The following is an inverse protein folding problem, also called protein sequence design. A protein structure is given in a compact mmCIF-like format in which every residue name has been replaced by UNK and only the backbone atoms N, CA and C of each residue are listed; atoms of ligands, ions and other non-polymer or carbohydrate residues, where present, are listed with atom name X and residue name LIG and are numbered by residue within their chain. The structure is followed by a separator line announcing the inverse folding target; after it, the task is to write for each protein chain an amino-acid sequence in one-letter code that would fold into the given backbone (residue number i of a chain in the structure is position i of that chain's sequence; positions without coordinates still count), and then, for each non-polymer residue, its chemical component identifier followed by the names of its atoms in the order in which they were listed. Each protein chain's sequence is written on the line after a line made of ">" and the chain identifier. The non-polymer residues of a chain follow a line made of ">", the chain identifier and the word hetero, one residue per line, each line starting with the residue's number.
data_IF_715568822605
#
_entry.id   IF_715568822605
#
_cell.length_a   1.000
_cell.length_b   1.000
_cell.length_c   1.000
_cell.angle_alpha   90.00
_cell.angle_beta   90.00
_cell.angle_gamma   90.00
#
_symmetry.space_group_name_H-M   'P 1'
#
loop_
_entity.id
_entity.type
_entity.pdbx_description
1 polymer ?
#
# COMPACT_ATOMS: atom_id res chain seq x y z
N UNK A 1 -2.68 -2.71 15.76
CA UNK A 1 -4.67 -2.89 15.90
C UNK A 1 -5.12 -2.49 14.57
N UNK A 2 -5.18 -2.32 13.21
CA UNK A 2 -5.41 -2.42 12.43
C UNK A 2 -6.98 -1.96 12.54
N UNK A 3 -7.76 -1.08 11.99
CA UNK A 3 -9.41 -0.53 11.61
C UNK A 3 -9.96 -0.69 9.93
N UNK A 4 -10.64 -1.69 9.56
CA UNK A 4 -11.20 -1.29 8.30
C UNK A 4 -12.91 -1.37 8.95
N UNK A 5 -12.90 -0.35 7.79
CA UNK A 5 -14.78 0.00 7.49
C UNK A 5 -15.12 -1.28 6.43
N UNK A 6 -16.17 -1.65 6.78
CA UNK A 6 -16.81 -2.77 6.07
C UNK A 6 -17.33 -1.78 4.90
N UNK A 7 -17.15 -1.56 4.37
CA UNK A 7 -17.93 -0.46 2.82
C UNK A 7 -18.13 -1.14 1.45
N UNK A 8 -18.91 -1.32 0.80
CA UNK A 8 -19.07 -1.54 -0.97
C UNK A 8 -17.65 -1.62 -1.42
N UNK A 9 -16.63 -0.91 -1.27
CA UNK A 9 -15.28 -0.86 -1.93
C UNK A 9 -14.27 -2.18 -1.28
N UNK A 10 -14.85 -2.67 -0.35
CA UNK A 10 -13.57 -3.24 0.60
C UNK A 10 -14.32 -5.29 0.33
N UNK A 11 -13.03 -6.02 -0.21
CA UNK A 11 -13.86 -7.40 -0.34
C UNK A 11 -13.52 -7.99 1.02
N UNK A 12 -13.77 -8.76 1.58
CA UNK A 12 -13.03 -9.98 2.67
C UNK A 12 -12.35 -11.13 2.01
N UNK A 13 -11.54 -11.18 0.71
CA UNK A 13 -10.42 -11.33 0.21
C UNK A 13 -9.07 -10.47 0.58
N UNK A 14 -9.44 -9.12 1.12
CA UNK A 14 -8.34 -8.13 1.14
C UNK A 14 -7.91 -8.29 2.58
N UNK A 15 -9.17 -9.03 3.38
CA UNK A 15 -8.28 -9.47 4.63
C UNK A 15 -7.16 -10.11 5.11
N UNK A 16 -7.19 -11.21 3.82
CA UNK A 16 -5.99 -12.14 3.80
C UNK A 16 -4.45 -11.09 3.77
N UNK A 17 -4.44 -10.30 3.76
CA UNK A 17 -3.25 -9.64 3.34
C UNK A 17 -2.88 -8.91 4.84
N UNK A 18 -3.67 -9.23 5.60
CA UNK A 18 -3.30 -8.65 7.08
C UNK A 18 -2.23 -9.67 7.98
N UNK A 19 -1.61 -9.27 8.75
CA UNK A 19 -0.68 -10.13 9.75
C UNK A 19 -1.16 -9.99 10.82
N UNK A 20 -1.80 -9.15 11.59
CA UNK A 20 -2.22 -8.83 12.51
C UNK A 20 -3.44 -9.07 12.99
N UNK A 21 -4.29 -8.82 14.01
CA UNK A 21 -5.85 -8.96 14.01
C UNK A 21 -6.18 -7.36 13.61
N UNK A 22 -7.92 -7.90 13.16
CA UNK A 22 -8.40 -6.88 12.59
C UNK A 22 -9.94 -6.20 12.81
N UNK A 23 -10.10 -5.34 13.20
CA UNK A 23 -11.49 -4.58 14.05
C UNK A 23 -12.02 -4.44 12.47
N UNK A 24 -13.32 -4.84 12.43
CA UNK A 24 -13.96 -4.60 11.52
C UNK A 24 -15.28 -3.70 11.76
N UNK A 25 -15.09 -2.35 11.07
CA UNK A 25 -15.96 -1.09 11.64
C UNK A 25 -17.51 -1.18 10.53
N UNK A 26 -18.54 -1.02 11.10
CA UNK A 26 -19.34 -0.06 10.15
C UNK A 26 -19.24 1.18 9.88
N UNK A 27 -19.59 1.88 8.71
CA UNK A 27 -19.05 3.01 8.17
C UNK A 27 -19.97 4.16 9.43
N UNK A 28 -20.51 4.28 10.37
CA UNK A 28 -21.01 4.36 11.75
C UNK A 28 -19.88 4.79 12.91
N UNK A 29 -19.04 3.94 12.77
CA UNK A 29 -17.73 3.46 13.72
C UNK A 29 -18.50 2.32 14.50
N UNK A 30 -19.14 1.50 14.37
CA UNK A 30 -19.74 1.12 15.24
C UNK A 30 -18.95 -0.33 14.69
N UNK A 31 -18.15 -1.39 16.07
CA UNK A 31 -17.23 -2.92 15.44
C UNK A 31 -18.52 -3.69 15.28
N UNK A 32 -18.57 -4.50 14.36
CA UNK A 32 -19.05 -5.12 13.93
C UNK A 32 -18.41 -6.66 13.99
N UNK A 33 -17.58 -6.81 14.08
CA UNK A 33 -15.97 -8.25 14.00
C UNK A 33 -14.80 -8.01 14.07
N UNK A 34 -14.31 -8.76 14.72
CA UNK A 34 -12.62 -9.01 14.59
C UNK A 34 -12.26 -10.30 13.88
N UNK A 35 -11.54 -10.05 12.55
CA UNK A 35 -10.47 -10.86 12.21
C UNK A 35 -9.11 -11.33 12.67
N UNK A 36 -9.11 -12.21 12.83
CA UNK A 36 -8.05 -12.84 13.10
C UNK A 36 -7.16 -14.06 11.92
N UNK A 37 -6.22 -13.19 11.47
CA UNK A 37 -5.17 -14.12 10.71
C UNK A 37 -5.03 -15.32 11.02
N UNK A 38 -5.25 -16.65 10.41
CA UNK A 38 -4.85 -18.18 10.70
C UNK A 38 -3.31 -17.86 11.17
N UNK A 39 -2.90 -17.26 10.36
CA UNK A 39 -1.14 -17.23 10.96
C UNK A 39 -0.27 -16.27 11.87
N UNK A 40 -1.02 -15.67 12.77
CA UNK A 40 -0.63 -14.77 13.32
C UNK A 40 0.34 -14.80 14.07
N UNK A 41 1.32 -16.45 14.47
CA UNK A 41 1.69 -16.55 15.33
C UNK A 41 3.21 -16.48 14.00
N UNK A 42 3.05 -17.05 12.97
CA UNK A 42 3.90 -17.16 11.98
C UNK A 42 4.37 -15.63 11.86
N UNK A 43 3.42 -14.43 11.50
CA UNK A 43 3.71 -13.12 11.39
C UNK A 43 4.32 -12.76 12.30
N UNK A 44 3.87 -12.85 13.26
CA UNK A 44 4.94 -12.65 14.94
C UNK A 44 6.25 -12.93 14.88
N UNK A 45 6.57 -14.15 14.44
CA UNK A 45 8.01 -14.74 14.27
C UNK A 45 8.94 -13.95 13.18
N UNK A 46 8.15 -13.27 12.27
CA UNK A 46 8.48 -13.11 11.46
C UNK A 46 8.91 -11.88 11.37
N UNK A 47 8.12 -10.97 12.24
CA UNK A 47 9.06 -9.55 12.31
C UNK A 47 9.78 -9.56 13.26
N UNK A 48 9.45 -10.38 14.71
CA UNK A 48 10.56 -10.87 15.49
C UNK A 48 12.18 -11.08 14.44
N UNK A 49 11.78 -11.92 13.70
CA UNK A 49 13.40 -12.67 13.36
C UNK A 49 13.93 -11.55 12.31
N UNK A 50 13.21 -10.54 11.72
CA UNK A 50 13.40 -9.52 10.48
C UNK A 50 13.38 -8.30 11.36
N UNK A 51 12.93 -7.90 12.53
CA UNK A 51 12.54 -7.01 13.11
C UNK A 51 14.00 -5.96 13.74
N UNK A 52 15.12 -7.20 14.01
CA UNK A 52 16.11 -6.78 14.55
C UNK A 52 17.39 -6.47 13.17
N UNK A 53 16.93 -6.72 12.04
CA UNK A 53 17.80 -6.43 10.69
C UNK A 53 17.07 -5.20 10.48
N UNK A 54 16.04 -4.59 10.97
CA UNK A 54 15.34 -3.23 10.04
C UNK A 54 16.57 -2.00 11.29
N UNK A 55 17.21 -1.42 10.38
CA UNK A 55 17.23 0.23 10.64
C UNK A 55 16.16 1.26 10.70
N UNK A 56 15.87 1.29 12.39
CA UNK A 56 14.91 1.83 12.54
C UNK A 56 15.24 3.51 12.88
N UNK A 57 16.07 3.73 12.64
CA UNK A 57 17.22 4.90 12.62
C UNK A 57 17.22 5.49 11.06
N UNK A 58 17.78 4.88 10.64
CA UNK A 58 17.36 5.02 9.10
C UNK A 58 15.72 5.32 8.19
N UNK A 59 14.85 4.51 8.77
CA UNK A 59 13.73 4.60 8.53
C UNK A 59 12.98 6.14 9.11
N UNK A 60 13.33 6.86 10.41
CA UNK A 60 13.11 7.66 11.49
C UNK A 60 13.89 8.44 10.42
N UNK A 61 14.91 8.61 10.09
CA UNK A 61 15.19 9.49 9.36
C UNK A 61 14.79 10.25 8.18
N UNK A 62 14.27 9.31 7.54
CA UNK A 62 14.11 9.81 6.11
C UNK A 62 12.17 10.10 6.35
N UNK A 63 11.56 9.42 7.23
CA UNK A 63 10.21 9.78 7.91
C UNK A 63 10.12 11.65 8.21
N UNK A 64 11.48 11.36 8.82
CA UNK A 64 11.74 13.53 9.30
C UNK A 64 12.25 14.11 8.04
N UNK A 65 13.04 13.69 7.50
CA UNK A 65 13.12 14.63 6.46
C UNK A 65 12.33 15.10 5.14
N UNK A 66 12.07 17.13 5.61
CA UNK A 66 10.47 17.41 4.70
C UNK A 66 10.77 17.46 3.38
N UNK A 67 11.72 16.88 2.39
CA UNK A 67 11.40 15.98 1.10
C UNK A 67 10.19 15.01 1.03
N UNK A 68 9.32 14.67 2.07
CA UNK A 68 8.68 13.89 2.64
C UNK A 68 7.73 13.35 1.75
N UNK A 69 7.83 13.57 0.31
CA UNK A 69 7.27 12.58 -0.90
C UNK A 69 8.09 11.13 -1.50
N UNK A 70 7.83 10.29 -0.62
CA UNK A 70 7.93 8.89 -0.99
C UNK A 70 7.93 9.15 -2.40
N UNK A 71 9.52 8.89 -3.41
CA UNK A 71 8.96 8.34 -5.01
C UNK A 71 8.20 7.56 -5.03
N UNK A 72 7.33 7.24 -5.96
CA UNK A 72 5.99 6.21 -6.17
C UNK A 72 7.08 5.30 -7.05
N UNK A 73 6.81 4.39 -6.75
CA UNK A 73 7.02 2.81 -7.35
C UNK A 73 7.87 2.67 -8.24
N UNK A 74 6.81 3.19 -9.57
CA UNK A 74 7.53 3.12 -11.11
C UNK A 74 8.40 4.37 -11.23
N UNK A 75 8.60 5.33 -10.23
CA UNK A 75 9.33 6.38 -10.37
C UNK A 75 11.43 5.46 -10.49
N UNK A 76 10.95 4.55 -9.27
CA UNK A 76 12.36 3.60 -8.82
C UNK A 76 12.68 2.64 -10.15
N UNK A 77 11.26 2.14 -10.74
CA UNK A 77 11.77 1.64 -11.99
C UNK A 77 12.39 1.77 -12.97
N UNK A 78 11.58 3.83 -13.50
CA UNK A 78 11.91 4.19 -14.57
C UNK A 78 13.67 4.29 -13.93
N UNK A 79 14.52 4.37 -12.95
CA UNK A 79 16.14 4.73 -12.63
C UNK A 79 16.63 3.33 -13.22
N UNK A 80 15.96 2.03 -12.65
CA UNK A 80 16.65 1.10 -13.14
C UNK A 80 16.66 0.64 -13.82
N UNK A 81 16.19 1.29 -14.97
CA UNK A 81 16.19 1.20 -17.04
C UNK A 81 17.30 2.10 -17.06
N UNK A 82 17.48 3.05 -16.29
CA UNK A 82 18.98 3.61 -16.81
C UNK A 82 20.08 3.08 -16.40
N UNK A 83 19.80 1.91 -15.34
CA UNK A 83 21.59 0.88 -14.65
C UNK A 83 21.58 -0.28 -16.17
N UNK A 84 20.71 -0.22 -17.28
CA UNK A 84 20.96 -1.72 -17.45
C UNK A 84 20.11 -1.71 -18.99
N UNK A 85 21.14 -2.07 -19.80
CA UNK A 85 20.96 -2.34 -21.12
C UNK A 85 20.37 -3.58 -22.07
N UNK A 86 20.28 -4.43 -20.99
CA UNK A 86 19.76 -5.90 -21.40
C UNK A 86 18.08 -5.66 -21.82
N UNK A 87 18.13 -6.22 -23.28
CA UNK A 87 16.59 -5.91 -23.97
C UNK A 87 15.53 -6.47 -23.26
N UNK A 88 15.96 -7.90 -22.33
CA UNK A 88 14.76 -8.46 -21.90
C UNK A 88 14.55 -7.99 -20.51
N UNK A 89 15.76 -7.30 -19.83
CA UNK A 89 15.19 -6.78 -18.34
C UNK A 89 14.78 -5.50 -18.93
N UNK A 90 14.86 -4.46 -19.79
CA UNK A 90 14.33 -3.64 -20.67
C UNK A 90 13.20 -3.60 -20.69
N UNK A 91 12.33 -4.77 -21.13
CA UNK A 91 11.11 -4.96 -21.44
C UNK A 91 10.55 -5.49 -20.05
N UNK A 92 10.61 -6.05 -19.36
CA UNK A 92 10.24 -6.40 -18.27
C UNK A 92 9.61 -4.96 -17.16
N UNK A 93 11.05 -4.74 -17.06
CA UNK A 93 10.72 -3.26 -16.45
C UNK A 93 10.04 -2.32 -16.69
N UNK A 94 9.24 -2.12 -17.86
CA UNK A 94 8.12 -1.74 -19.35
C UNK A 94 7.32 -1.78 -18.36
N UNK A 95 7.12 -2.96 -18.80
CA UNK A 95 5.75 -3.93 -18.30
C UNK A 95 5.38 -3.55 -16.68
N UNK A 96 6.16 -3.33 -16.60
CA UNK A 96 6.01 -3.11 -14.42
C UNK A 96 5.56 -2.04 -14.17
N UNK A 97 6.26 -0.99 -15.04
CA UNK A 97 6.13 0.55 -15.39
C UNK A 97 4.79 0.83 -15.54
N UNK A 98 4.31 0.14 -16.94
CA UNK A 98 3.07 0.57 -17.04
C UNK A 98 1.55 -0.03 -16.30
N UNK A 99 2.15 -0.76 -15.87
CA UNK A 99 0.80 -1.61 -14.71
C UNK A 99 0.84 -0.87 -13.44
N UNK A 100 2.20 -0.39 -12.65
CA UNK A 100 2.63 0.69 -11.52
C UNK A 100 1.37 1.62 -12.17
N UNK A 101 1.45 2.16 -12.77
CA UNK A 101 0.93 3.76 -13.54
C UNK A 101 -0.46 3.66 -13.96
N UNK A 102 -1.05 2.56 -14.17
CA UNK A 102 -2.29 2.09 -14.24
C UNK A 102 -2.99 1.90 -12.80
N UNK A 103 -2.44 1.34 -12.16
CA UNK A 103 -2.97 1.22 -10.67
C UNK A 103 -2.74 3.02 -10.10
N UNK A 104 -1.66 3.14 -9.98
CA UNK A 104 -1.65 4.55 -8.97
C UNK A 104 -2.63 5.88 -9.91
N UNK A 105 -2.95 5.38 -11.41
CA UNK A 105 -4.07 6.31 -11.84
C UNK A 105 -5.46 5.99 -11.16
N UNK A 106 -5.88 5.05 -10.97
CA UNK A 106 -7.36 4.61 -10.28
C UNK A 106 -7.53 5.56 -9.07
N UNK A 107 -6.93 5.67 -8.44
CA UNK A 107 -7.12 6.18 -6.74
C UNK A 107 -7.22 7.58 -7.31
N UNK A 108 -6.40 7.96 -8.10
CA UNK A 108 -6.59 9.56 -8.88
C UNK A 108 -8.28 10.09 -9.15
N UNK A 109 -8.89 9.47 -9.94
CA UNK A 109 -9.85 9.69 -10.64
C UNK A 109 -11.22 9.46 -10.14
N UNK A 110 -11.44 8.45 -9.02
CA UNK A 110 -12.78 8.74 -7.79
C UNK A 110 -12.51 10.46 -6.92
N UNK A 111 -11.21 10.30 -6.95
CA UNK A 111 -10.84 11.38 -6.22
C UNK A 111 -11.82 12.94 -6.68
N UNK A 112 -11.65 13.13 -8.47
CA UNK A 112 -11.64 14.13 -8.70
C UNK A 112 -12.95 14.39 -8.94
N UNK A 113 -13.94 13.06 -9.50
CA UNK A 113 -15.33 13.59 -9.89
C UNK A 113 -16.22 13.68 -8.66
N UNK A 114 -15.65 13.68 -7.48
CA UNK A 114 -16.35 13.68 -6.21
C UNK A 114 -16.07 15.25 -6.16
N UNK A 115 -15.12 15.85 -6.62
CA UNK A 115 -15.45 17.34 -6.41
C UNK A 115 -16.09 17.82 -7.49
N UNK A 116 -16.33 17.58 -8.83
CA UNK A 116 -17.13 18.09 -9.76
C UNK A 116 -19.08 18.20 -9.47
N UNK A 117 -18.67 17.22 -8.48
CA UNK A 117 -20.30 17.11 -8.04
C UNK A 117 -20.95 17.99 -7.02
N UNK A 118 -19.97 18.67 -6.28
CA UNK A 118 -20.24 19.80 -5.38
C UNK A 118 -20.60 21.33 -5.50
N UNK A 119 -19.82 21.34 -6.58
CA UNK A 119 -19.95 22.73 -7.50
C UNK A 119 -21.15 23.10 -8.12
N UNK A 120 -22.11 22.57 -8.09
CA UNK A 120 -23.49 23.29 -8.99
C UNK A 120 -24.42 22.95 -8.37
N UNK A 121 -24.47 24.10 -7.02
CA UNK A 121 -25.66 24.25 -6.33
C UNK A 121 -25.95 25.85 -6.39
#
# INVERSE_FOLDING_TARGET
>A
MIQVTADDRSLLSDLRNFMEPVEVLEPNGEIVGLFVPTNLERGKRLYDEKGSDIDWAEIERRAAEETGQGRKLYEIFEHFKTLTTDPMVLADLQQRIERLRAEDGCATREALQNLDSLGNS
#
